data_IF_638260444485
#
_entry.id   IF_638260444485
#
_cell.length_a   1.000
_cell.length_b   1.000
_cell.length_c   1.000
_cell.angle_alpha   90.00
_cell.angle_beta   90.00
_cell.angle_gamma   90.00
#
_symmetry.space_group_name_H-M   'P 1'
#
loop_
_entity.id
_entity.type
_entity.pdbx_description
1 polymer ?
#
# COMPACT_ATOMS: atom_id res chain seq x y z
N UNK A 1 5.82 20.99 -9.58
CA UNK A 1 6.82 20.43 -9.49
C UNK A 1 6.67 18.52 -8.56
N UNK A 2 7.90 17.69 -8.42
CA UNK A 2 7.43 16.86 -7.51
C UNK A 2 7.10 17.02 -6.09
N UNK A 3 6.49 18.18 -5.58
CA UNK A 3 6.61 18.11 -3.83
C UNK A 3 4.94 17.93 -3.64
N UNK A 4 4.48 17.64 -2.30
CA UNK A 4 5.51 16.99 -1.30
C UNK A 4 6.05 15.67 -2.01
N UNK A 5 8.01 15.47 -1.50
CA UNK A 5 8.45 14.12 -1.74
C UNK A 5 7.63 13.77 -0.72
N UNK A 6 7.61 12.16 -1.09
CA UNK A 6 7.22 10.82 -0.21
C UNK A 6 8.35 10.23 -0.16
N UNK A 7 8.68 9.99 1.00
CA UNK A 7 9.63 7.91 1.47
C UNK A 7 8.82 7.44 1.65
N UNK A 8 8.71 5.57 0.96
CA UNK A 8 7.97 4.78 1.42
C UNK A 8 8.99 3.70 2.28
N UNK A 9 8.80 3.24 3.24
CA UNK A 9 9.31 2.48 4.11
C UNK A 9 8.67 1.02 4.11
N UNK A 10 8.84 0.31 3.91
CA UNK A 10 8.23 -1.72 4.50
C UNK A 10 9.49 -1.41 5.52
N UNK A 11 8.31 -1.39 7.01
CA UNK A 11 9.42 -1.76 8.38
C UNK A 11 8.94 -3.36 9.27
N UNK A 12 10.76 -3.79 8.94
CA UNK A 12 10.86 -5.04 9.34
C UNK A 12 11.61 -5.18 10.22
N UNK A 13 10.88 -6.11 11.48
CA UNK A 13 11.45 -6.41 12.56
C UNK A 13 12.85 -7.16 12.62
N UNK A 14 13.66 -6.83 13.00
CA UNK A 14 15.08 -7.11 13.18
C UNK A 14 16.11 -6.73 11.86
N UNK A 15 15.54 -5.91 11.35
CA UNK A 15 16.07 -5.58 9.77
C UNK A 15 16.50 -4.23 9.73
N UNK A 16 15.22 -3.30 9.71
CA UNK A 16 15.23 -2.20 9.93
C UNK A 16 14.10 -1.13 10.67
N UNK A 17 12.93 -1.49 11.46
CA UNK A 17 12.57 -1.27 12.63
C UNK A 17 13.43 0.09 13.47
N UNK A 18 14.36 -0.24 13.64
CA UNK A 18 15.46 0.92 14.19
C UNK A 18 16.05 2.00 13.56
N UNK A 19 15.43 1.86 11.94
CA UNK A 19 15.99 3.11 11.07
C UNK A 19 14.82 4.32 11.36
N UNK A 20 13.56 3.80 12.03
CA UNK A 20 12.59 4.54 11.98
C UNK A 20 12.60 6.01 12.55
N UNK A 21 13.15 6.22 13.76
CA UNK A 21 13.28 7.38 13.99
C UNK A 21 14.79 8.29 13.33
N UNK A 22 15.54 7.66 12.83
CA UNK A 22 16.52 8.39 11.87
C UNK A 22 15.85 8.95 10.54
N UNK A 23 15.35 7.88 9.84
CA UNK A 23 14.54 8.53 8.44
C UNK A 23 13.11 9.24 8.88
N UNK A 24 12.63 9.05 10.40
CA UNK A 24 11.42 10.33 10.43
C UNK A 24 12.37 11.61 10.39
N UNK A 25 13.74 11.79 11.34
CA UNK A 25 14.43 12.96 11.39
C UNK A 25 15.08 13.36 9.92
N UNK A 26 15.33 12.81 9.22
CA UNK A 26 16.12 13.13 7.79
C UNK A 26 14.46 13.98 7.28
N UNK A 27 13.43 13.15 7.14
CA UNK A 27 12.24 13.42 6.93
C UNK A 27 11.59 15.16 7.23
N UNK A 28 11.85 15.33 8.65
CA UNK A 28 11.69 16.55 9.28
C UNK A 28 12.75 17.07 8.50
N UNK A 29 13.67 17.33 8.62
CA UNK A 29 15.03 18.18 8.01
C UNK A 29 14.68 18.54 6.48
N UNK A 30 14.13 18.09 6.29
CA UNK A 30 13.92 18.05 4.36
C UNK A 30 12.92 18.59 4.23
N UNK A 31 11.60 18.30 4.90
CA UNK A 31 10.09 18.61 4.72
C UNK A 31 9.01 17.42 3.68
N UNK A 32 10.02 16.28 3.74
CA UNK A 32 9.39 14.87 3.05
C UNK A 32 8.22 14.67 4.50
N UNK A 33 7.89 13.30 3.43
CA UNK A 33 6.55 12.83 4.14
C UNK A 33 6.97 11.26 4.09
N UNK A 34 7.18 10.84 5.44
CA UNK A 34 7.61 9.46 5.48
C UNK A 34 6.13 8.65 5.81
N UNK A 35 6.32 7.48 4.68
CA UNK A 35 5.34 6.48 4.64
C UNK A 35 5.78 5.01 5.36
N UNK A 36 5.15 4.66 6.29
CA UNK A 36 5.72 3.29 6.43
C UNK A 36 4.30 2.28 6.51
N UNK A 37 4.82 1.37 5.68
CA UNK A 37 4.16 -0.25 5.63
C UNK A 37 4.53 -0.85 6.26
N UNK A 38 3.61 -2.06 6.72
CA UNK A 38 3.24 -3.69 7.14
C UNK A 38 4.26 -4.36 6.09
N UNK A 39 4.77 -4.96 6.61
CA UNK A 39 5.48 -6.08 5.22
C UNK A 39 3.75 -7.31 5.26
N UNK A 40 4.07 -7.70 4.18
CA UNK A 40 2.81 -8.81 3.71
C UNK A 40 3.40 -10.01 2.83
N UNK A 41 2.58 -10.59 3.54
CA UNK A 41 3.01 -12.27 2.86
C UNK A 41 2.99 -12.01 0.78
N UNK A 42 3.46 -11.11 0.05
CA UNK A 42 3.24 -11.14 -1.01
C UNK A 42 4.20 -12.12 -1.85
N UNK A 43 3.99 -13.54 -2.23
CA UNK A 43 4.59 -14.23 -3.48
C UNK A 43 5.63 -14.99 -2.18
N UNK A 44 6.42 -16.02 -2.64
CA UNK A 44 7.79 -16.31 -1.92
C UNK A 44 8.31 -15.65 -0.73
N UNK A 45 8.74 -14.65 -1.56
CA UNK A 45 9.42 -13.74 -1.04
C UNK A 45 8.83 -12.65 0.21
N UNK A 46 7.65 -12.16 0.29
CA UNK A 46 7.11 -12.02 0.93
C UNK A 46 6.36 -12.69 2.49
N UNK A 47 6.26 -14.00 2.01
CA UNK A 47 5.77 -15.10 2.83
C UNK A 47 7.33 -15.56 3.84
N UNK A 48 8.16 -15.49 2.88
CA UNK A 48 9.68 -15.40 3.86
C UNK A 48 10.11 -14.79 4.90
N UNK A 49 9.64 -13.25 4.42
CA UNK A 49 9.45 -12.53 5.39
C UNK A 49 8.50 -11.77 6.80
N UNK A 50 7.53 -12.72 6.58
CA UNK A 50 6.32 -12.71 7.86
C UNK A 50 6.77 -12.87 9.17
N UNK A 51 8.09 -13.78 9.59
CA UNK A 51 8.76 -13.21 10.26
C UNK A 51 9.36 -12.21 10.95
N UNK A 52 9.38 -10.83 10.52
CA UNK A 52 9.93 -9.72 10.26
C UNK A 52 8.69 -8.84 10.43
N UNK A 53 7.62 -9.67 10.26
CA UNK A 53 6.18 -8.87 10.71
C UNK A 53 6.21 -7.70 12.03
N UNK A 54 6.52 -6.60 11.69
CA UNK A 54 5.90 -5.66 13.54
C UNK A 54 4.63 -4.58 13.11
N UNK A 55 3.69 -4.71 13.56
CA UNK A 55 2.15 -3.97 14.13
C UNK A 55 3.05 -2.36 13.83
N UNK A 56 2.50 -1.97 12.57
CA UNK A 56 2.98 0.14 13.06
C UNK A 56 2.29 0.50 13.99
N UNK A 57 1.09 0.35 14.32
CA UNK A 57 0.64 0.34 15.96
C UNK A 57 1.92 0.19 16.91
N UNK A 58 2.28 -0.32 17.08
CA UNK A 58 3.62 -0.49 18.02
C UNK A 58 4.75 0.67 17.62
N UNK A 59 4.97 0.76 16.19
CA UNK A 59 5.63 1.87 15.92
C UNK A 59 5.18 3.24 16.29
N UNK A 60 3.91 3.12 15.94
CA UNK A 60 3.40 4.81 16.44
C UNK A 60 3.76 5.15 17.48
N UNK A 61 2.95 3.69 18.59
CA UNK A 61 3.58 4.13 20.19
C UNK A 61 4.62 4.39 20.65
N UNK A 62 5.56 4.00 19.73
CA UNK A 62 7.14 4.05 20.42
C UNK A 62 7.30 5.67 19.44
N UNK A 63 7.06 5.94 18.42
CA UNK A 63 7.10 7.07 17.74
C UNK A 63 6.55 7.94 18.82
N UNK A 64 5.44 8.31 19.63
CA UNK A 64 4.45 8.84 20.53
C UNK A 64 4.79 9.31 21.49
N UNK A 65 6.17 8.16 21.94
CA UNK A 65 6.74 8.38 23.48
C UNK A 65 7.77 9.67 23.30
N UNK A 66 8.46 10.07 21.93
CA UNK A 66 9.55 11.17 21.42
C UNK A 66 8.76 12.01 20.88
N UNK A 67 8.12 11.89 20.05
CA UNK A 67 7.34 13.12 19.10
C UNK A 67 5.94 13.16 19.45
N UNK A 68 5.39 14.58 19.80
CA UNK A 68 4.43 14.99 19.62
C UNK A 68 3.56 14.62 18.57
N UNK A 69 2.41 13.40 17.94
CA UNK A 69 1.70 13.17 17.43
C UNK A 69 0.62 14.15 17.18
N UNK A 70 -0.38 14.73 16.27
CA UNK A 70 -1.42 15.21 16.02
C UNK A 70 -1.98 14.94 14.74
N UNK A 71 -3.22 14.92 14.71
CA UNK A 71 -3.88 14.64 13.69
C UNK A 71 -3.74 15.36 12.68
N UNK A 72 -4.14 15.03 11.25
CA UNK A 72 -4.00 16.13 9.75
C UNK A 72 -5.04 16.66 10.14
N UNK A 73 -5.33 18.22 9.78
CA UNK A 73 -6.37 19.05 9.23
C UNK A 73 -6.56 19.08 7.92
N UNK A 74 -7.71 18.61 7.31
CA UNK A 74 -8.09 18.12 5.87
C UNK A 74 -7.39 17.43 5.44
N UNK A 75 -7.64 15.46 5.72
CA UNK A 75 -7.02 14.52 5.09
C UNK A 75 -7.28 14.77 3.77
N UNK A 76 -6.48 14.26 2.56
CA UNK A 76 -6.65 14.49 1.54
C UNK A 76 -7.37 13.03 1.20
N UNK A 77 -8.28 13.07 0.47
CA UNK A 77 -9.46 11.90 0.56
C UNK A 77 -9.00 11.42 -0.98
N UNK A 78 -8.88 10.12 -0.91
CA UNK A 78 -8.76 9.27 -1.99
C UNK A 78 -7.25 9.27 -2.28
N UNK A 79 -5.83 9.98 -1.36
CA UNK A 79 -4.58 10.19 -1.18
C UNK A 79 -4.09 8.48 -0.77
N UNK A 80 -4.64 7.07 -1.12
CA UNK A 80 -4.31 6.17 -0.78
C UNK A 80 -4.90 5.72 0.20
N UNK A 81 -3.66 4.81 0.90
CA UNK A 81 -4.23 3.52 1.73
C UNK A 81 -3.79 4.03 3.12
N UNK A 82 -2.87 5.62 3.52
CA UNK A 82 -2.21 5.69 4.70
C UNK A 82 -3.15 7.14 5.43
N UNK A 83 -3.10 6.47 6.42
CA UNK A 83 -3.64 7.22 7.74
C UNK A 83 -2.54 8.54 8.14
N UNK A 84 -2.43 9.73 8.16
CA UNK A 84 -1.58 10.22 8.28
C UNK A 84 -1.70 11.00 9.96
N UNK A 85 -0.71 11.52 10.67
CA UNK A 85 -0.09 11.90 11.49
C UNK A 85 0.75 12.80 11.47
N UNK A 86 0.67 14.25 12.11
CA UNK A 86 1.62 15.21 11.85
C UNK A 86 2.74 15.43 13.13
N UNK A 87 3.96 15.48 13.35
CA UNK A 87 4.77 15.95 13.71
C UNK A 87 4.22 17.55 14.25
N UNK A 88 4.18 17.68 15.65
CA UNK A 88 3.66 18.96 15.96
C UNK A 88 5.38 19.93 15.73
N UNK A 89 4.60 21.23 16.16
CA UNK A 89 5.69 22.23 15.16
C UNK A 89 6.48 21.84 14.21
N UNK A 90 6.20 21.22 13.46
CA UNK A 90 7.14 21.01 12.24
C UNK A 90 5.55 20.74 10.96
N UNK A 91 5.77 20.89 9.01
CA UNK A 91 4.69 19.94 8.41
C UNK A 91 5.00 18.88 8.21
N UNK A 92 5.60 17.91 8.62
CA UNK A 92 6.52 16.69 8.49
C UNK A 92 5.03 15.95 8.51
N UNK A 93 4.38 15.01 7.40
CA UNK A 93 3.20 13.93 7.71
C UNK A 93 3.89 12.58 7.93
N UNK A 94 3.27 11.56 8.73
CA UNK A 94 3.53 10.35 8.99
C UNK A 94 2.49 9.38 8.72
N UNK A 95 3.10 8.81 7.63
CA UNK A 95 1.98 8.08 6.60
C UNK A 95 1.91 6.49 7.24
N UNK A 96 0.84 5.96 7.71
CA UNK A 96 0.69 4.54 8.91
C UNK A 96 -0.25 4.02 7.26
N UNK A 97 0.74 3.25 6.63
CA UNK A 97 -0.24 2.17 5.86
C UNK A 97 -0.33 0.41 6.22
N UNK A 98 -1.63 0.12 6.97
CA UNK A 98 -1.49 -1.45 7.98
C UNK A 98 -2.37 -2.44 6.80
N UNK A 99 -1.98 -2.78 6.42
CA UNK A 99 -2.85 -3.80 5.33
C UNK A 99 -3.11 -5.14 6.15
N UNK A 100 -2.19 -5.20 7.34
CA UNK A 100 -1.93 -6.60 8.19
C UNK A 100 -2.80 -6.16 9.55
N UNK A 101 -2.41 -5.27 10.35
CA UNK A 101 -3.01 -5.32 11.95
C UNK A 101 -4.53 -4.07 11.37
N UNK A 102 -4.63 -3.42 10.44
CA UNK A 102 -5.82 -2.68 10.22
C UNK A 102 -6.53 -2.03 8.62
N UNK A 103 -6.86 -3.32 8.10
CA UNK A 103 -6.75 -3.52 6.60
C UNK A 103 -7.74 -2.43 6.50
N UNK A 104 -7.76 -1.90 4.89
CA UNK A 104 -8.32 -0.50 4.48
C UNK A 104 -9.23 -1.05 3.06
N UNK A 105 -9.40 -2.65 3.33
CA UNK A 105 -10.34 -2.81 2.04
C UNK A 105 -11.63 -2.35 1.24
N UNK A 106 -12.20 -2.02 2.38
CA UNK A 106 -13.85 -1.59 2.44
C UNK A 106 -13.56 -0.04 1.93
N UNK A 107 -12.76 0.85 2.09
CA UNK A 107 -12.48 1.92 1.29
C UNK A 107 -11.37 1.96 0.10
N UNK A 108 -11.12 0.65 -0.26
CA UNK A 108 -9.82 0.48 -1.54
C UNK A 108 -10.47 0.49 -2.58
N UNK A 109 -10.46 1.71 -3.40
CA UNK A 109 -10.55 2.28 -4.62
C UNK A 109 -9.72 1.80 -5.78
N UNK A 110 -8.81 0.72 -5.74
CA UNK A 110 -7.40 0.66 -6.53
C UNK A 110 -7.74 -0.92 -7.35
N UNK A 111 -7.79 -0.96 -8.96
CA UNK A 111 -7.33 -1.77 -9.50
C UNK A 111 -5.48 -1.43 -10.02
N UNK A 112 -5.11 -2.31 -10.58
CA UNK A 112 -3.82 -2.51 -11.56
C UNK A 112 -3.89 -3.01 -12.74
N UNK A 113 -3.00 -2.01 -13.63
CA UNK A 113 -2.93 -3.06 -14.78
C UNK A 113 -1.43 -3.70 -14.85
N UNK A 114 -0.96 -4.96 -14.69
CA UNK A 114 0.22 -5.18 -15.04
C UNK A 114 0.55 -5.11 -16.61
N UNK A 115 2.23 -5.00 -16.75
CA UNK A 115 2.78 -4.64 -18.11
C UNK A 115 2.39 -5.96 -19.27
N UNK A 116 1.86 -7.22 -18.97
CA UNK A 116 1.45 -8.03 -20.14
C UNK A 116 0.07 -7.52 -20.00
N UNK A 117 -0.67 -6.57 -19.85
CA UNK A 117 -2.01 -5.94 -20.30
C UNK A 117 -3.33 -7.17 -19.19
N UNK A 118 -3.17 -7.25 -18.35
CA UNK A 118 -3.42 -8.54 -17.27
C UNK A 118 -4.02 -7.23 -16.19
N UNK A 119 -5.43 -7.02 -15.87
CA UNK A 119 -5.68 -6.47 -14.82
C UNK A 119 -6.01 -7.44 -13.59
N UNK A 120 -5.56 -6.92 -12.43
CA UNK A 120 -5.94 -7.47 -11.17
C UNK A 120 -6.48 -6.39 -10.46
N UNK A 121 -7.89 -6.82 -9.91
CA UNK A 121 -8.35 -6.27 -8.98
C UNK A 121 -8.52 -5.86 -7.25
N UNK A 122 -6.90 -6.87 -6.84
CA UNK A 122 -6.58 -6.59 -5.64
C UNK A 122 -5.06 -7.00 -5.98
N UNK A 123 -4.88 -6.67 -4.73
CA UNK A 123 -3.41 -6.67 -4.73
C UNK A 123 -3.17 -8.47 -4.49
N UNK A 124 -3.89 -8.83 -3.27
CA UNK A 124 -3.34 -10.10 -2.25
C UNK A 124 -4.78 -11.20 -2.77
N UNK A 125 -5.05 -11.39 -3.71
CA UNK A 125 -5.68 -12.29 -4.67
C UNK A 125 -5.60 -12.12 -6.01
N UNK A 126 -5.54 -13.23 -6.29
CA UNK A 126 -5.19 -14.47 -8.02
C UNK A 126 -6.08 -13.97 -9.21
N UNK A 127 -7.26 -13.67 -8.37
CA UNK A 127 -8.53 -13.04 -9.62
C UNK A 127 -7.95 -11.65 -10.74
N UNK A 128 -8.26 -12.36 -11.65
CA UNK A 128 -7.41 -11.23 -12.72
C UNK A 128 -8.51 -11.34 -14.03
N UNK A 129 -8.21 -10.13 -15.16
CA UNK A 129 -8.75 -10.20 -16.46
C UNK A 129 -8.10 -9.56 -17.42
N UNK A 130 -7.58 -10.44 -18.73
CA UNK A 130 -6.87 -10.03 -19.54
C UNK A 130 -7.52 -9.35 -20.48
N UNK A 131 -7.41 -7.54 -20.59
CA UNK A 131 -7.47 -6.54 -21.87
C UNK A 131 -6.54 -6.88 -22.82
N UNK A 132 -5.56 -7.03 -22.85
CA UNK A 132 -4.42 -7.00 -23.93
C UNK A 132 -5.39 -7.92 -25.29
N UNK A 133 -5.57 -9.33 -25.32
CA UNK A 133 -6.13 -9.58 -25.88
C UNK A 133 -7.46 -8.96 -26.97
N UNK A 134 -7.90 -8.07 -25.83
CA UNK A 134 -9.70 -7.28 -26.29
C UNK A 134 -8.95 -6.32 -27.38
N UNK A 135 -8.00 -5.39 -26.70
CA UNK A 135 -6.98 -4.33 -27.23
C UNK A 135 -6.64 -4.42 -28.83
N UNK A 136 -6.00 -5.96 -28.50
CA UNK A 136 -5.58 -5.76 -29.84
C UNK A 136 -6.32 -6.63 -30.84
N UNK A 137 -7.43 -6.85 -30.29
CA UNK A 137 -8.48 -7.43 -31.77
C UNK A 137 -9.47 -5.95 -32.39
N UNK A 138 -9.16 -4.66 -31.64
CA UNK A 138 -9.59 -3.91 -31.78
C UNK A 138 -10.96 -3.37 -30.95
N UNK A 139 -11.34 -4.09 -30.34
CA UNK A 139 -12.42 -4.22 -29.46
C UNK A 139 -13.12 -2.39 -29.11
N UNK A 140 -14.44 -2.29 -29.92
CA UNK A 140 -15.21 -0.95 -29.48
C UNK A 140 -15.26 -0.49 -28.21
N UNK A 141 -15.15 0.29 -27.87
CA UNK A 141 -15.09 1.51 -26.68
C UNK A 141 -16.66 1.17 -25.46
N UNK A 142 -17.72 1.17 -26.31
CA UNK A 142 -18.90 0.84 -25.65
C UNK A 142 -18.33 -0.72 -24.75
N UNK A 143 -17.91 -1.64 -25.87
CA UNK A 143 -17.90 -3.34 -25.13
C UNK A 143 -16.84 -2.97 -24.08
N UNK A 144 -15.13 -2.02 -24.44
CA UNK A 144 -14.35 -2.41 -23.75
C UNK A 144 -14.72 -1.88 -22.27
N UNK A 145 -15.59 -0.82 -22.58
CA UNK A 145 -16.63 -0.01 -21.05
C UNK A 145 -17.15 -1.40 -20.43
N UNK A 146 -17.72 -2.35 -21.03
CA UNK A 146 -18.65 -3.09 -20.19
C UNK A 146 -17.86 -3.68 -19.58
N UNK A 147 -16.65 -4.77 -20.60
CA UNK A 147 -15.61 -5.70 -19.92
C UNK A 147 -14.75 -4.90 -18.88
N UNK A 148 -14.57 -3.83 -18.66
CA UNK A 148 -13.90 -3.09 -17.00
C UNK A 148 -15.04 -2.82 -16.10
N UNK A 149 -16.18 -2.52 -16.73
CA UNK A 149 -17.16 -2.86 -15.52
C UNK A 149 -17.10 -4.16 -14.88
N UNK A 150 -17.38 -4.96 -15.64
CA UNK A 150 -17.67 -6.77 -15.15
C UNK A 150 -16.49 -7.14 -14.46
N UNK A 151 -15.07 -6.56 -15.30
CA UNK A 151 -13.97 -7.02 -14.29
C UNK A 151 -13.58 -5.95 -13.50
N UNK A 152 -14.10 -4.99 -13.01
CA UNK A 152 -13.92 -4.46 -11.42
C UNK A 152 -14.91 -5.08 -10.33
N UNK A 153 -16.24 -5.56 -11.06
CA UNK A 153 -16.67 -6.95 -10.09
C UNK A 153 -16.39 -7.64 -10.12
N UNK A 154 -14.85 -8.21 -10.52
CA UNK A 154 -14.48 -9.49 -9.82
C UNK A 154 -13.77 -8.87 -8.74
N UNK A 155 -14.10 -7.65 -7.83
CA UNK A 155 -12.76 -7.16 -6.76
C UNK A 155 -13.44 -8.24 -5.50
N UNK A 156 -12.84 -8.49 -5.17
CA UNK A 156 -13.28 -9.09 -3.81
C UNK A 156 -13.59 -8.15 -2.05
N UNK A 157 -13.85 -8.49 -1.71
CA UNK A 157 -14.16 -7.83 -0.38
C UNK A 157 -13.18 -7.50 0.53
N UNK A 158 -12.39 -7.83 0.65
CA UNK A 158 -11.15 -8.07 1.11
C UNK A 158 -10.09 -9.05 0.22
N UNK A 159 -8.75 -8.56 0.89
CA UNK A 159 -7.61 -9.89 0.92
C UNK A 159 -7.49 -11.08 2.17
N UNK A 160 -7.16 -11.94 2.08
CA UNK A 160 -6.61 -12.64 3.06
C UNK A 160 -5.51 -12.97 3.65
N UNK A 161 -5.08 -12.05 3.86
CA UNK A 161 -2.98 -12.01 4.02
C UNK A 161 -2.57 -13.11 4.94
N UNK A 162 -3.61 -12.40 6.17
CA UNK A 162 -3.31 -13.21 7.34
C UNK A 162 -3.89 -14.85 7.62
N UNK A 163 -5.27 -15.01 6.90
CA UNK A 163 -5.82 -16.14 7.19
C UNK A 163 -5.23 -17.41 5.57
N UNK A 164 -5.13 -16.74 4.36
CA UNK A 164 -4.47 -17.59 3.56
C UNK A 164 -3.22 -16.74 2.38
N UNK A 165 -1.86 -16.99 3.32
CA UNK A 165 -1.00 -15.92 2.46
C UNK A 165 -0.28 -16.71 1.29
N UNK A 166 -0.73 -18.38 1.40
CA UNK A 166 -0.14 -18.98 -0.02
C UNK A 166 -1.05 -18.59 -1.11
N UNK A 167 -2.01 -17.99 -1.44
CA UNK A 167 -2.92 -17.38 -1.84
C UNK A 167 -1.96 -16.60 -2.85
N UNK A 168 -1.33 -16.11 -2.13
CA UNK A 168 -0.62 -15.04 -3.23
C UNK A 168 0.41 -15.62 -3.69
N UNK A 169 0.70 -15.29 -5.09
CA UNK A 169 1.85 -16.05 -5.75
C UNK A 169 2.60 -15.50 -6.64
N UNK A 170 1.83 -13.96 -6.92
CA UNK A 170 2.48 -12.90 -7.51
C UNK A 170 3.84 -12.21 -6.34
N UNK A 171 4.31 -11.83 -6.79
CA UNK A 171 5.27 -11.04 -6.25
C UNK A 171 5.19 -9.45 -6.64
N UNK A 172 5.44 -8.63 -5.64
CA UNK A 172 5.39 -6.72 -5.33
C UNK A 172 5.41 -6.37 -6.56
N UNK A 173 6.51 -6.99 -7.10
CA UNK A 173 7.37 -6.34 -8.56
C UNK A 173 6.52 -6.73 -9.49
N UNK A 174 5.39 -7.79 -9.80
CA UNK A 174 4.99 -8.24 -11.11
C UNK A 174 3.71 -7.33 -11.09
N UNK A 175 3.27 -6.25 -10.53
CA UNK A 175 2.04 -5.94 -10.09
C UNK A 175 2.25 -4.30 -10.07
N UNK A 176 3.51 -4.11 -10.65
CA UNK A 176 3.84 -2.52 -10.60
C UNK A 176 4.09 -1.47 -8.88
N UNK A 177 4.76 -2.62 -8.28
CA UNK A 177 5.61 -2.21 -6.77
C UNK A 177 6.48 -2.38 -6.48
#
# INVERSE_FOLDING_TARGET
GIAPIKINMVVMKGVNEHDVEPLLEFCIQHGFVLRMIETMPMGDTGRNAIDHYISLQTIKQRLSERYPLIPVINPVDGAGPARYLQVAGTNTQIGFITPMSEHFCGTCNRVRLAVDGTMYMCLGQEHNFSFRPLLRRGIPDDELKAALISAIGLKPERHEFQDKPEKVIRFMSMTGG
#
